data_IF_494267876410
#
_entry.id   IF_494267876410
#
_cell.length_a   1.000
_cell.length_b   1.000
_cell.length_c   1.000
_cell.angle_alpha   90.00
_cell.angle_beta   90.00
_cell.angle_gamma   90.00
#
_symmetry.space_group_name_H-M   'P 1'
#
loop_
_entity.id
_entity.type
_entity.pdbx_description
1 polymer ?
#
# COMPACT_ATOMS: atom_id res chain seq x y z
N UNK A 1 0.04 -9.29 24.35
CA UNK A 1 0.94 -10.21 25.33
C UNK A 1 0.96 -10.12 26.88
N UNK A 2 0.86 -10.75 27.56
CA UNK A 2 0.66 -10.55 29.41
C UNK A 2 1.93 -10.10 29.16
N UNK A 3 2.02 -8.93 30.22
CA UNK A 3 3.34 -8.26 30.88
C UNK A 3 3.20 -8.26 32.19
N UNK A 4 1.96 -8.82 33.06
CA UNK A 4 2.53 -8.48 34.16
C UNK A 4 0.59 -8.81 34.77
N UNK A 5 0.83 -8.39 36.06
CA UNK A 5 -0.72 -8.91 36.94
C UNK A 5 -0.88 -7.57 38.05
N UNK A 6 -2.13 -7.12 37.92
CA UNK A 6 -2.28 -6.18 38.92
C UNK A 6 -3.04 -6.63 39.91
N UNK A 7 -2.96 -7.33 40.75
CA UNK A 7 -3.87 -8.28 41.81
C UNK A 7 -4.32 -9.75 41.10
N UNK A 8 -5.21 -9.52 40.89
CA UNK A 8 -5.54 -10.72 39.93
C UNK A 8 -5.91 -10.77 38.81
N UNK A 9 -5.70 -9.56 37.81
CA UNK A 9 -6.15 -9.27 36.86
C UNK A 9 -4.94 -9.18 36.17
N UNK A 10 -4.90 -9.98 34.64
CA UNK A 10 -4.28 -9.85 33.59
C UNK A 10 -3.76 -8.21 33.25
N UNK A 11 -2.46 -8.06 32.74
CA UNK A 11 -2.01 -6.55 32.17
C UNK A 11 -1.63 -7.58 30.83
N UNK A 12 -1.98 -6.80 29.55
CA UNK A 12 -1.91 -6.92 28.40
C UNK A 12 -0.66 -5.69 27.29
N UNK A 13 0.13 -6.33 27.11
CA UNK A 13 1.14 -5.47 26.10
C UNK A 13 0.02 -5.70 24.70
N UNK A 14 -0.73 -4.59 24.10
CA UNK A 14 -0.99 -4.87 22.69
C UNK A 14 0.06 -4.80 21.97
N UNK A 15 0.22 -5.96 20.95
CA UNK A 15 1.37 -6.38 19.99
C UNK A 15 1.18 -5.84 18.43
N UNK A 16 -0.14 -6.17 18.15
CA UNK A 16 -0.38 -5.19 16.65
C UNK A 16 -1.90 -6.34 16.60
N UNK A 17 -2.81 -5.62 15.68
CA UNK A 17 -3.91 -6.61 15.54
C UNK A 17 -3.41 -7.55 14.36
N UNK A 18 -4.41 -8.79 14.28
CA UNK A 18 -3.97 -9.72 13.02
C UNK A 18 -4.52 -9.23 11.87
N UNK A 19 -3.81 -9.64 10.44
CA UNK A 19 -4.47 -8.95 9.78
C UNK A 19 -4.65 -7.96 9.25
N UNK A 20 -3.80 -6.70 9.54
CA UNK A 20 -3.81 -5.15 9.28
C UNK A 20 -2.44 -5.18 8.27
N UNK A 21 -2.49 -4.67 7.56
CA UNK A 21 -1.47 -4.39 6.33
C UNK A 21 -1.10 -2.76 6.93
N UNK A 22 -2.16 -2.42 6.32
CA UNK A 22 -2.23 -0.83 6.30
C UNK A 22 -2.87 -0.07 6.97
N UNK A 23 -2.65 1.32 7.91
CA UNK A 23 -3.53 1.84 8.42
C UNK A 23 -3.09 3.23 9.08
N UNK A 24 -3.62 4.21 8.51
CA UNK A 24 -3.20 5.35 9.12
C UNK A 24 -4.02 6.22 10.22
N UNK A 25 -5.32 5.82 10.23
CA UNK A 25 -6.47 6.14 11.47
C UNK A 25 -6.71 5.29 11.53
N UNK A 26 -8.51 5.63 11.53
CA UNK A 26 -9.16 4.27 12.18
C UNK A 26 -9.23 2.98 10.77
N UNK A 27 -9.13 3.39 10.04
CA UNK A 27 -9.05 2.48 8.29
C UNK A 27 -7.72 1.35 8.97
N UNK A 28 -8.16 0.14 8.41
CA UNK A 28 -7.99 -1.13 8.78
C UNK A 28 -7.63 -1.98 7.43
N UNK A 29 -6.65 -1.83 6.37
CA UNK A 29 -6.61 -2.35 5.34
C UNK A 29 -5.80 -3.63 5.46
N UNK A 30 -6.52 -4.85 4.98
CA UNK A 30 -5.68 -5.96 5.01
C UNK A 30 -5.28 -6.39 3.80
N UNK A 31 -3.99 -7.62 3.42
CA UNK A 31 -3.57 -8.08 2.34
C UNK A 31 -4.38 -8.41 1.36
N UNK A 32 -6.14 -9.54 1.36
CA UNK A 32 -6.44 -9.61 0.45
C UNK A 32 -6.73 -8.71 -0.49
N UNK A 33 -7.71 -7.52 0.93
CA UNK A 33 -8.33 -6.31 0.26
C UNK A 33 -7.03 -5.26 -0.67
N UNK A 34 -6.11 -5.32 -0.05
CA UNK A 34 -4.88 -4.39 -0.90
C UNK A 34 -4.39 -5.07 -2.50
N UNK A 35 -4.46 -6.40 -2.07
CA UNK A 35 -4.08 -7.49 -3.28
C UNK A 35 -5.56 -7.21 -4.60
N UNK A 36 -6.29 -7.44 -4.14
CA UNK A 36 -7.24 -7.12 -4.85
C UNK A 36 -7.09 -5.66 -5.25
N UNK A 37 -7.52 -4.58 -4.77
CA UNK A 37 -7.44 -3.63 -5.40
C UNK A 37 -6.77 -3.05 -6.27
N UNK A 38 -4.54 -3.51 -6.11
CA UNK A 38 -4.29 -3.37 -6.41
C UNK A 38 -4.02 -4.14 -8.07
N UNK A 39 -4.26 -5.45 -8.07
CA UNK A 39 -4.23 -6.35 -9.15
C UNK A 39 -5.51 -5.94 -10.08
N UNK A 40 -6.79 -4.80 -9.43
CA UNK A 40 -8.08 -4.39 -10.55
C UNK A 40 -7.21 -3.16 -10.82
N UNK A 41 -6.87 -2.19 -10.42
CA UNK A 41 -5.94 -0.66 -11.04
C UNK A 41 -4.93 -1.32 -11.58
N UNK A 42 -4.18 -2.18 -11.40
CA UNK A 42 -2.96 -2.53 -12.66
C UNK A 42 -3.48 -3.12 -13.90
N UNK A 43 -4.44 -3.61 -14.05
CA UNK A 43 -5.09 -4.32 -15.06
C UNK A 43 -5.47 -2.96 -16.15
N UNK A 44 -5.81 -1.70 -16.00
CA UNK A 44 -5.95 -0.51 -16.44
C UNK A 44 -4.49 -0.61 -17.38
N UNK A 45 -3.66 -1.23 -17.20
CA UNK A 45 -1.84 -0.48 -17.90
C UNK A 45 -1.95 -1.75 -19.13
N UNK A 46 -2.74 -2.92 -18.58
CA UNK A 46 -2.55 -3.79 -19.93
C UNK A 46 -2.78 -3.34 -21.36
N UNK A 47 -4.01 -2.51 -21.60
CA UNK A 47 -3.99 -1.98 -23.04
C UNK A 47 -3.05 -0.95 -23.29
N UNK A 48 -2.07 -0.32 -22.84
CA UNK A 48 -1.84 0.36 -22.59
C UNK A 48 -0.01 -0.41 -23.27
N UNK A 49 0.25 -1.09 -23.11
CA UNK A 49 1.54 -2.49 -22.96
C UNK A 49 2.04 -2.44 -21.62
N UNK A 50 1.53 -2.53 -20.72
CA UNK A 50 2.57 -2.08 -19.26
C UNK A 50 1.95 -3.49 -18.49
N UNK A 51 2.84 -3.90 -17.62
CA UNK A 51 2.23 -4.82 -16.73
C UNK A 51 2.92 -4.61 -15.19
N UNK A 52 1.61 -4.76 -13.90
CA UNK A 52 2.57 -4.89 -12.78
C UNK A 52 3.50 -5.85 -12.52
N UNK A 53 4.74 -5.95 -12.24
CA UNK A 53 5.99 -7.19 -12.01
C UNK A 53 5.61 -7.23 -10.89
N UNK A 54 5.64 -6.20 -10.01
CA UNK A 54 5.74 -6.34 -8.22
C UNK A 54 5.56 -5.29 -7.89
N UNK A 55 4.75 -5.37 -6.34
CA UNK A 55 4.26 -4.38 -6.04
C UNK A 55 4.70 -4.33 -3.98
N UNK A 56 4.73 -3.09 -3.68
CA UNK A 56 4.85 -3.38 -1.94
C UNK A 56 3.96 -2.21 -1.96
N UNK A 57 4.23 -1.92 -0.60
CA UNK A 57 3.19 -1.05 0.16
C UNK A 57 3.99 -0.44 1.57
N UNK A 58 3.50 0.87 2.07
CA UNK A 58 3.86 1.18 3.31
C UNK A 58 2.71 2.28 3.39
N UNK A 59 2.47 2.69 4.91
CA UNK A 59 1.60 3.93 5.67
C UNK A 59 2.55 4.59 5.38
N UNK A 60 2.51 5.80 5.08
CA UNK A 60 3.53 6.77 5.08
C UNK A 60 2.84 8.17 6.62
N UNK A 61 3.45 8.39 7.54
CA UNK A 61 2.86 8.99 8.20
C UNK A 61 4.01 10.31 8.89
N UNK A 62 4.63 10.64 8.04
CA UNK A 62 5.44 11.89 7.59
C UNK A 62 4.96 13.08 7.29
N UNK A 63 3.71 12.64 6.46
CA UNK A 63 2.59 14.02 6.22
C UNK A 63 1.83 13.92 6.89
N UNK A 64 1.11 15.28 7.22
CA UNK A 64 -0.37 15.54 7.46
C UNK A 64 -1.50 16.27 6.86
N UNK A 65 -2.71 15.30 6.02
CA UNK A 65 -2.82 13.82 6.98
C UNK A 65 -1.51 12.93 6.18
N UNK A 66 -1.87 11.63 6.86
CA UNK A 66 -0.79 10.57 6.55
C UNK A 66 -1.83 9.94 5.09
N UNK A 67 -0.83 8.94 4.36
CA UNK A 67 -1.20 8.36 3.26
C UNK A 67 -0.89 7.13 3.12
N UNK A 68 -1.34 6.44 2.10
CA UNK A 68 -0.75 5.22 1.53
C UNK A 68 0.15 5.27 0.88
N UNK A 69 0.90 4.66 0.41
CA UNK A 69 2.09 4.61 -0.50
C UNK A 69 2.28 3.26 -1.04
N UNK A 70 2.11 2.97 -2.08
CA UNK A 70 2.07 2.05 -2.98
C UNK A 70 3.88 1.59 -3.90
N UNK A 71 4.75 1.10 -4.13
CA UNK A 71 5.54 1.44 -4.86
C UNK A 71 5.95 0.12 -6.07
N UNK A 72 5.38 0.74 -7.14
CA UNK A 72 4.99 -0.35 -8.63
C UNK A 72 6.44 -0.53 -9.55
N UNK A 73 6.67 -1.92 -9.74
CA UNK A 73 7.81 -1.95 -10.59
C UNK A 73 7.03 -2.57 -12.20
N UNK A 74 7.29 -1.88 -12.93
CA UNK A 74 6.34 -1.96 -13.87
C UNK A 74 7.23 -2.80 -14.79
N UNK A 75 6.51 -3.79 -15.94
CA UNK A 75 7.37 -4.09 -16.95
C UNK A 75 6.60 -3.56 -18.12
N UNK A 76 7.68 -3.03 -19.26
CA UNK A 76 6.96 -2.73 -20.64
C UNK A 76 6.96 -3.77 -21.43
N UNK A 77 5.82 -4.25 -22.12
CA UNK A 77 5.36 -5.02 -23.13
C UNK A 77 5.15 -4.80 -24.20
N UNK A 78 5.04 -2.98 -24.63
CA UNK A 78 4.73 -2.88 -25.81
C UNK A 78 4.76 -1.29 -25.97
N UNK A 79 3.77 -0.22 -26.22
CA UNK A 79 4.27 0.93 -26.63
C UNK A 79 4.58 1.78 -25.48
N UNK A 80 5.32 1.61 -25.26
CA UNK A 80 5.75 2.75 -23.97
C UNK A 80 5.41 2.63 -22.51
N UNK A 81 5.80 3.89 -21.36
CA UNK A 81 5.72 3.95 -20.33
C UNK A 81 4.16 4.14 -20.10
N UNK A 82 3.63 4.03 -18.99
CA UNK A 82 2.13 4.90 -18.79
C UNK A 82 2.18 6.21 -18.53
N UNK A 83 1.39 7.03 -19.28
CA UNK A 83 1.71 8.53 -19.30
C UNK A 83 0.95 8.61 -17.18
N UNK A 84 1.44 9.84 -17.37
CA UNK A 84 0.53 10.56 -15.66
C UNK A 84 -0.33 10.00 -15.36
N UNK A 85 -1.61 10.32 -16.71
CA UNK A 85 -2.95 10.50 -16.57
C UNK A 85 -3.19 8.77 -16.06
N UNK A 86 -3.04 7.90 -16.96
CA UNK A 86 -3.01 6.56 -16.64
C UNK A 86 -2.63 6.22 -15.24
N UNK A 87 -1.43 6.60 -14.80
CA UNK A 87 -1.11 6.34 -13.27
C UNK A 87 -1.84 6.70 -12.28
N UNK A 88 -1.98 8.28 -12.52
CA UNK A 88 -3.46 9.03 -11.53
C UNK A 88 -4.90 8.22 -11.57
N UNK A 89 -5.15 7.56 -12.64
CA UNK A 89 -6.19 6.64 -13.15
C UNK A 89 -5.94 5.25 -12.03
N UNK A 90 -5.15 4.91 -12.05
CA UNK A 90 -4.58 3.63 -10.98
C UNK A 90 -4.88 3.79 -9.70
N UNK A 91 -4.11 5.57 -9.32
CA UNK A 91 -4.55 5.63 -7.90
C UNK A 91 -5.81 5.36 -7.60
N UNK A 92 -7.07 6.33 -8.23
CA UNK A 92 -8.25 6.47 -8.47
C UNK A 92 -8.56 4.68 -7.92
N UNK A 93 -8.52 4.04 -8.74
CA UNK A 93 -9.17 2.69 -9.03
C UNK A 93 -8.80 2.03 -7.80
N UNK A 94 -7.64 2.52 -7.20
CA UNK A 94 -7.05 1.51 -5.59
C UNK A 94 -7.74 2.22 -4.77
N UNK A 95 -8.06 3.58 -4.78
CA UNK A 95 -9.16 4.16 -3.63
C UNK A 95 -10.34 3.71 -3.43
N UNK A 96 -10.93 3.36 -4.51
CA UNK A 96 -12.41 3.27 -4.83
C UNK A 96 -12.76 1.57 -4.66
N UNK A 97 -11.52 0.75 -4.98
CA UNK A 97 -11.84 -0.42 -4.51
C UNK A 97 -11.04 -0.98 -2.69
N UNK A 98 -10.94 0.16 -2.25
CA UNK A 98 -10.69 -0.48 -0.54
C UNK A 98 -12.17 0.05 0.01
N UNK A 99 -11.77 -0.41 1.26
CA UNK A 99 -13.23 -0.51 2.21
C UNK A 99 -14.00 0.75 2.56
N UNK A 100 -15.36 0.87 3.11
CA UNK A 100 -15.76 1.72 3.50
C UNK A 100 -15.01 2.79 4.52
N UNK A 101 -14.34 2.22 5.13
CA UNK A 101 -14.10 2.54 6.46
C UNK A 101 -12.21 3.83 5.94
N UNK A 102 -11.60 2.99 5.28
CA UNK A 102 -10.78 4.44 4.21
C UNK A 102 -11.37 5.06 3.38
N UNK A 103 -12.36 4.64 2.70
CA UNK A 103 -13.51 6.05 1.80
C UNK A 103 -13.42 7.01 2.58
N UNK A 104 -14.08 6.84 3.90
CA UNK A 104 -15.03 7.67 4.76
C UNK A 104 -13.58 8.67 5.36
N UNK A 105 -12.70 7.87 5.64
CA UNK A 105 -11.23 8.42 6.41
C UNK A 105 -10.87 9.41 5.38
N UNK A 106 -10.89 8.86 3.90
CA UNK A 106 -10.26 10.44 3.00
C UNK A 106 -11.36 11.08 2.20
N UNK A 107 -13.04 10.42 2.65
CA UNK A 107 -13.76 11.58 1.57
C UNK A 107 -13.98 12.78 2.79
N UNK A 108 -14.64 12.39 4.36
CA UNK A 108 -15.72 12.83 4.68
C UNK A 108 -14.95 13.31 6.08
N UNK A 109 -14.14 12.16 6.81
CA UNK A 109 -12.95 12.78 7.96
C UNK A 109 -12.05 13.34 7.36
N UNK A 110 -11.24 13.04 6.26
CA UNK A 110 -10.45 14.27 5.74
C UNK A 110 -9.37 13.92 6.77
N UNK A 111 -9.08 12.95 7.31
CA UNK A 111 -7.51 11.92 8.16
C UNK A 111 -6.94 11.22 7.79
N UNK A 112 -7.03 10.81 5.61
CA UNK A 112 -5.96 10.20 4.74
C UNK A 112 -6.11 11.12 3.90
N UNK A 113 -5.01 11.60 3.68
CA UNK A 113 -4.31 12.04 2.43
C UNK A 113 -4.74 11.24 1.09
N UNK A 114 -4.25 11.71 -0.13
CA UNK A 114 -4.39 10.78 -1.43
C UNK A 114 -3.48 9.90 -1.54
N UNK A 115 -3.85 8.74 -2.00
CA UNK A 115 -3.24 7.43 -2.22
C UNK A 115 -1.95 7.93 -3.17
N UNK A 116 -0.82 7.59 -3.14
CA UNK A 116 0.54 8.05 -3.88
C UNK A 116 1.10 6.19 -4.64
N UNK A 117 0.88 6.16 -5.71
CA UNK A 117 2.12 5.14 -6.16
C UNK A 117 2.75 5.60 -6.56
N UNK A 118 4.45 5.34 -6.56
CA UNK A 118 5.47 5.41 -6.70
C UNK A 118 6.17 3.99 -7.62
N UNK A 119 6.47 4.66 -8.82
CA UNK A 119 7.14 3.71 -9.98
C UNK A 119 8.47 4.04 -9.93
N UNK A 120 8.59 2.58 -10.19
CA UNK A 120 10.36 2.34 -9.23
C UNK A 120 10.78 1.85 -10.71
N UNK A 121 12.18 1.88 -10.75
CA UNK A 121 12.68 1.05 -11.97
C UNK A 121 13.07 -0.55 -11.65
N UNK A 122 13.19 -1.18 -13.09
CA UNK A 122 13.29 -2.60 -12.87
C UNK A 122 14.40 -3.17 -12.34
N UNK A 123 14.33 -4.11 -11.62
CA UNK A 123 15.33 -4.41 -10.41
C UNK A 123 15.02 -3.82 -8.87
N UNK A 124 14.48 -2.97 -8.99
CA UNK A 124 14.27 -2.45 -7.58
C UNK A 124 13.77 -3.87 -6.53
N UNK A 125 12.74 -4.41 -7.08
CA UNK A 125 12.53 -5.92 -5.87
C UNK A 125 13.83 -6.79 -6.10
N UNK A 126 14.42 -6.42 -7.19
CA UNK A 126 16.10 -7.73 -6.97
C UNK A 126 16.58 -7.19 -5.83
N UNK A 127 16.71 -5.64 -5.66
CA UNK A 127 17.64 -4.97 -5.01
C UNK A 127 17.21 -5.48 -3.64
N UNK A 128 15.46 -5.22 -3.27
CA UNK A 128 15.25 -5.39 -2.17
C UNK A 128 14.87 -6.70 -1.83
N UNK A 129 15.29 -8.01 -2.25
CA UNK A 129 15.21 -9.26 -2.05
C UNK A 129 16.81 -9.52 -1.67
N UNK A 130 17.83 -8.83 -2.47
CA UNK A 130 19.25 -9.15 -1.84
C UNK A 130 19.14 -7.89 -0.07
N UNK A 131 18.65 -7.08 -0.24
CA UNK A 131 18.86 -6.36 1.05
C UNK A 131 17.85 -7.56 2.47
N UNK A 132 16.77 -8.40 1.83
CA UNK A 132 16.16 -9.20 2.54
C UNK A 132 17.17 -10.53 3.09
N UNK A 133 17.93 -11.13 2.10
CA UNK A 133 18.62 -12.45 2.23
C UNK A 133 19.66 -11.87 2.85
N UNK A 134 21.11 -10.81 2.62
CA UNK A 134 21.65 -10.12 3.46
C UNK A 134 21.43 -10.43 4.97
N UNK A 135 19.84 -9.89 5.14
CA UNK A 135 19.50 -9.79 6.68
C UNK A 135 19.00 -11.30 7.50
N UNK A 136 19.68 -12.71 6.56
CA UNK A 136 19.39 -13.66 6.69
C UNK A 136 18.09 -14.09 6.34
N UNK A 137 17.20 -13.87 5.86
CA UNK A 137 16.07 -14.34 4.72
C UNK A 137 16.69 -15.48 4.12
N UNK A 138 15.99 -16.75 3.86
CA UNK A 138 16.58 -17.95 2.78
C UNK A 138 16.04 -17.45 1.54
N UNK A 139 16.92 -17.72 0.56
CA UNK A 139 16.66 -16.82 -0.77
C UNK A 139 15.47 -17.94 -1.41
N UNK A 140 15.27 -19.16 -1.11
CA UNK A 140 14.49 -20.48 -1.62
C UNK A 140 12.91 -19.98 -0.98
N UNK A 141 12.85 -19.09 0.27
CA UNK A 141 11.46 -18.73 0.70
C UNK A 141 10.95 -17.18 0.71
N UNK A 142 11.94 -16.19 -0.10
CA UNK A 142 11.30 -15.28 -0.07
C UNK A 142 10.22 -15.13 -1.03
N UNK A 143 9.52 -14.02 -0.35
CA UNK A 143 8.15 -13.55 -1.18
C UNK A 143 8.11 -11.88 -1.27
N UNK A 144 8.04 -11.28 -2.17
CA UNK A 144 7.70 -9.63 -1.80
C UNK A 144 7.00 -9.20 -0.67
N UNK A 145 6.99 -9.04 0.80
CA UNK A 145 6.43 -8.53 1.38
C UNK A 145 5.18 -7.34 1.05
N UNK A 146 4.24 -7.87 1.13
CA UNK A 146 3.02 -6.59 1.11
C UNK A 146 3.18 -5.36 1.35
N UNK A 147 3.77 -5.07 2.66
CA UNK A 147 3.64 -4.17 2.98
C UNK A 147 5.12 -4.02 4.07
N UNK A 148 5.99 -3.05 3.74
CA UNK A 148 7.02 -3.06 4.67
C UNK A 148 6.92 -1.80 5.32
N UNK A 149 7.99 -1.95 6.26
CA UNK A 149 7.94 -1.22 7.64
C UNK A 149 9.16 -0.96 7.93
N UNK A 150 10.66 -1.77 7.55
CA UNK A 150 12.00 -1.53 7.26
C UNK A 150 12.38 0.21 6.58
N UNK A 151 13.02 0.60 7.77
CA UNK A 151 13.28 1.71 6.86
C UNK A 151 14.41 1.96 5.60
N UNK A 152 15.08 0.65 6.04
CA UNK A 152 15.92 0.59 5.00
C UNK A 152 15.17 0.49 3.91
N UNK A 153 14.54 -0.70 3.79
CA UNK A 153 13.64 -1.27 2.77
C UNK A 153 13.22 -0.04 2.11
N UNK A 154 12.41 0.63 2.41
CA UNK A 154 11.59 2.01 2.37
C UNK A 154 13.03 2.74 1.59
N UNK A 155 13.81 3.10 2.14
CA UNK A 155 14.91 4.30 1.53
C UNK A 155 15.64 3.39 0.46
N UNK A 156 15.92 2.23 0.22
CA UNK A 156 16.10 1.35 -1.27
C UNK A 156 15.61 1.74 -2.31
N UNK A 157 13.92 1.48 -1.95
CA UNK A 157 12.92 1.48 -2.86
C UNK A 157 13.08 2.95 -3.01
N UNK A 158 12.81 3.84 -2.32
CA UNK A 158 12.77 5.79 -2.52
C UNK A 158 13.65 5.75 -3.48
N UNK A 159 15.27 5.39 -3.24
CA UNK A 159 16.14 6.11 -3.67
C UNK A 159 16.38 5.40 -5.65
N UNK A 160 15.52 4.58 -6.00
CA UNK A 160 14.76 4.14 -7.17
C UNK A 160 13.80 4.52 -7.69
N UNK A 161 13.35 5.00 -7.29
CA UNK A 161 11.41 6.04 -7.86
C UNK A 161 12.15 7.22 -8.87
N UNK A 162 11.20 6.72 -10.20
CA UNK A 162 11.34 6.95 -11.64
C UNK A 162 9.95 8.16 -12.08
N UNK A 163 8.90 7.90 -10.75
CA UNK A 163 7.81 8.30 -11.06
C UNK A 163 6.57 8.50 -9.65
N UNK A 164 5.95 9.68 -9.27
CA UNK A 164 4.99 9.54 -8.32
C UNK A 164 3.82 10.31 -8.56
N UNK A 165 2.83 9.39 -8.39
CA UNK A 165 1.65 9.88 -9.13
C UNK A 165 0.64 9.64 -7.67
N UNK A 166 -0.21 10.64 -7.75
CA UNK A 166 -1.64 10.90 -6.49
C UNK A 166 -2.56 10.60 -7.39
N UNK A 167 -3.88 10.07 -6.00
CA UNK A 167 -4.96 9.96 -6.70
C UNK A 167 -5.51 11.87 -6.40
N UNK A 168 -6.41 12.07 -7.82
CA UNK A 168 -6.82 13.06 -7.65
C UNK A 168 -8.05 13.55 -7.73
N UNK A 169 -8.93 12.32 -7.04
CA UNK A 169 -10.41 12.40 -7.49
C UNK A 169 -10.24 11.75 -5.60
N UNK A 170 -11.25 11.98 -4.94
CA UNK A 170 -12.39 11.61 -3.40
C UNK A 170 -13.04 10.18 -4.02
N UNK A 171 -12.60 9.15 -3.43
CA UNK A 171 -13.42 8.22 -3.52
C UNK A 171 -14.78 8.34 -3.32
N UNK A 172 -15.89 7.60 -3.60
CA UNK A 172 -17.14 8.12 -3.12
C UNK A 172 -17.50 6.69 -2.17
N UNK A 173 -17.70 7.52 -1.05
CA UNK A 173 -18.36 7.33 0.21
C UNK A 173 -19.83 7.41 0.66
N UNK A 174 -20.56 6.52 0.83
CA UNK A 174 -21.77 6.71 1.14
C UNK A 174 -22.56 6.05 2.51
N UNK A 175 -23.18 7.00 3.65
CA UNK A 175 -23.13 6.20 4.69
C UNK A 175 -23.87 5.46 4.50
N UNK A 176 -23.66 3.95 5.46
CA UNK A 176 -24.87 3.11 5.13
C UNK A 176 -26.05 3.10 5.80
N UNK A 177 -27.21 3.53 5.09
CA UNK A 177 -28.61 3.56 5.32
C UNK A 177 -28.95 2.15 6.32
N UNK A 178 -28.63 2.56 7.82
CA UNK A 178 -29.92 1.92 8.56
C UNK A 178 -31.02 1.79 8.12
N UNK A 179 -31.72 0.58 7.87
CA UNK A 179 -33.11 0.72 7.89
C UNK A 179 -33.69 1.68 9.14
N UNK A 180 -35.02 1.87 8.78
CA UNK A 180 -35.67 2.89 9.90
C UNK A 180 -37.32 1.91 9.83
#
# INVERSE_FOLDING_TARGET
>A
MVTGFHNAAPQFRFVHRRNVVLSVDTDKTNEADLLRAVTQAASLLHPLGSLLAEYTSYADTSSIPGHYVLFWELKVTGAGHPDASAMEGCCEAVEASLDAVYRRCRSRDRSIGPLEVRVVEEGAFDALMDLCVSRGSSVNQYKTPRCIKSKEAIKLLESMVVGRFFSRRVPLWQPMKIGS
#
